data_IF_922382704132
#
_entry.id   IF_922382704132
#
_cell.length_a   1.000
_cell.length_b   1.000
_cell.length_c   1.000
_cell.angle_alpha   90.00
_cell.angle_beta   90.00
_cell.angle_gamma   90.00
#
_symmetry.space_group_name_H-M   'P 1'
#
loop_
_entity.id
_entity.type
_entity.pdbx_description
1 polymer ?
#
# COMPACT_ATOMS: atom_id res chain seq x y z
N UNK A 1 2.25 -25.36 71.56
CA UNK A 1 2.24 -24.89 70.14
C UNK A 1 1.13 -23.72 69.93
N UNK A 2 0.20 -23.44 70.49
CA UNK A 2 -0.54 -22.12 70.47
C UNK A 2 0.01 -21.03 70.49
N UNK A 3 1.35 -20.99 71.84
CA UNK A 3 2.21 -19.14 71.73
C UNK A 3 2.63 -18.82 70.43
N UNK A 4 3.33 -19.92 69.79
CA UNK A 4 3.98 -19.60 68.79
C UNK A 4 3.23 -18.95 67.04
N UNK A 5 1.86 -19.42 67.90
CA UNK A 5 0.26 -18.45 66.70
C UNK A 5 0.37 -17.35 67.08
N UNK A 6 0.25 -17.15 68.78
CA UNK A 6 -0.38 -15.96 68.65
C UNK A 6 1.28 -14.87 68.47
N UNK A 7 2.62 -14.58 68.69
CA UNK A 7 3.41 -14.49 68.45
C UNK A 7 3.09 -13.88 67.07
N UNK A 8 3.41 -15.02 66.13
CA UNK A 8 3.41 -14.94 64.36
C UNK A 8 1.83 -14.08 64.04
N UNK A 9 0.72 -14.20 64.92
CA UNK A 9 -0.28 -13.15 64.43
C UNK A 9 -0.03 -11.77 64.76
N UNK A 10 0.41 -11.41 65.97
CA UNK A 10 0.50 -10.25 66.48
C UNK A 10 1.78 -9.53 65.43
N UNK A 11 3.01 -9.96 65.06
CA UNK A 11 3.71 -9.53 64.76
C UNK A 11 3.26 -9.61 62.62
N UNK A 12 2.05 -10.36 62.22
CA UNK A 12 1.31 -9.78 61.32
C UNK A 12 0.63 -8.56 61.38
N UNK A 13 0.03 -8.48 62.42
CA UNK A 13 -0.73 -7.41 62.31
C UNK A 13 -0.05 -6.21 62.38
N UNK A 14 1.00 -6.14 63.43
CA UNK A 14 2.09 -4.92 63.32
C UNK A 14 2.76 -4.46 62.02
N UNK A 15 2.54 -5.94 61.14
CA UNK A 15 3.21 -5.26 59.90
C UNK A 15 2.15 -5.53 58.56
N UNK A 16 0.80 -5.54 59.15
CA UNK A 16 0.18 -5.64 58.31
C UNK A 16 -0.62 -4.27 56.90
N UNK A 17 -0.32 -3.10 57.96
CA UNK A 17 -0.42 -2.35 56.80
C UNK A 17 0.78 -1.84 55.74
N UNK A 18 2.29 -2.44 56.12
CA UNK A 18 3.31 -2.45 55.32
C UNK A 18 3.40 -3.64 54.17
N UNK A 19 2.99 -4.77 54.63
CA UNK A 19 2.10 -5.63 53.72
C UNK A 19 1.07 -5.23 52.42
N UNK A 20 0.45 -4.96 53.27
CA UNK A 20 -1.00 -4.15 52.39
C UNK A 20 -0.58 -2.95 51.24
N UNK A 21 0.54 -2.06 51.72
CA UNK A 21 1.29 -0.94 50.91
C UNK A 21 1.96 -2.07 49.72
N UNK A 22 3.40 -2.76 49.90
CA UNK A 22 4.00 -3.69 49.12
C UNK A 22 2.63 -4.41 48.30
N UNK A 23 1.83 -5.13 49.00
CA UNK A 23 1.24 -5.79 47.87
C UNK A 23 0.46 -4.38 47.17
N UNK A 24 -0.10 -3.67 46.94
CA UNK A 24 -1.23 -2.42 46.61
C UNK A 24 0.33 -2.19 45.82
N UNK A 25 1.21 -1.99 45.37
CA UNK A 25 2.37 -1.48 44.81
C UNK A 25 2.86 -2.84 43.88
N UNK A 26 2.57 -3.80 44.28
CA UNK A 26 3.18 -4.50 43.24
C UNK A 26 1.71 -5.12 42.09
N UNK A 27 0.63 -4.94 42.73
CA UNK A 27 -0.65 -4.59 42.13
C UNK A 27 -0.67 -3.60 40.93
N UNK A 28 -0.20 -2.65 41.42
CA UNK A 28 -0.09 -1.44 40.20
C UNK A 28 1.32 -1.85 39.08
N UNK A 29 2.44 -2.60 39.47
CA UNK A 29 3.43 -2.96 38.68
C UNK A 29 2.49 -4.17 37.68
N UNK A 30 1.38 -4.85 38.09
CA UNK A 30 0.91 -5.80 37.57
C UNK A 30 0.38 -5.48 36.57
N UNK A 31 -0.75 -4.03 36.46
CA UNK A 31 -1.42 -3.57 35.87
C UNK A 31 -0.81 -3.28 34.91
N UNK A 32 0.32 -2.18 35.36
CA UNK A 32 1.15 -1.45 34.41
C UNK A 32 1.37 -2.12 33.61
N UNK A 33 2.48 -3.66 33.60
CA UNK A 33 2.72 -4.19 32.92
C UNK A 33 1.55 -5.04 31.39
N UNK A 34 0.62 -5.07 32.27
CA UNK A 34 -1.11 -5.50 31.55
C UNK A 34 -1.40 -3.91 30.37
N UNK A 35 -0.85 -3.27 30.62
CA UNK A 35 -1.52 -1.85 30.44
C UNK A 35 -0.67 -1.67 29.03
N UNK A 36 0.86 -2.06 29.29
CA UNK A 36 2.27 -1.73 28.32
C UNK A 36 1.97 -2.92 27.49
N UNK A 37 1.51 -4.17 27.83
CA UNK A 37 1.21 -5.58 26.75
C UNK A 37 -0.17 -5.16 25.95
N UNK A 38 -1.04 -4.07 26.08
CA UNK A 38 -1.98 -4.22 25.98
C UNK A 38 -1.62 -2.86 24.77
N UNK A 39 -1.12 -1.77 25.09
CA UNK A 39 -0.87 -1.15 24.19
C UNK A 39 0.15 -1.14 23.32
N UNK A 40 1.06 -2.74 23.11
CA UNK A 40 2.08 -2.74 22.27
C UNK A 40 1.13 -3.51 21.43
N UNK A 41 0.61 -4.62 21.62
CA UNK A 41 -0.65 -5.35 21.10
C UNK A 41 -1.05 -4.56 19.87
N UNK A 42 -2.20 -3.81 20.65
CA UNK A 42 -2.75 -2.18 19.98
C UNK A 42 -2.06 -1.56 18.64
N UNK A 43 -1.50 -1.31 19.06
CA UNK A 43 0.28 -0.41 18.04
C UNK A 43 0.68 -1.48 17.06
N UNK A 44 1.19 -3.09 17.10
CA UNK A 44 1.46 -3.90 16.66
C UNK A 44 -0.08 -4.06 15.33
N UNK A 45 -1.11 -4.57 15.73
CA UNK A 45 -2.29 -4.88 14.79
C UNK A 45 -2.83 -3.50 13.95
N UNK A 46 -2.64 -2.34 14.16
CA UNK A 46 -3.29 -1.68 13.69
C UNK A 46 -2.57 -0.98 12.34
N UNK A 47 -0.92 -1.65 12.20
CA UNK A 47 -0.24 -1.16 10.89
C UNK A 47 -1.05 -1.24 9.54
N UNK A 48 -0.81 -0.34 8.84
CA UNK A 48 -1.68 -0.33 7.52
C UNK A 48 -0.81 -1.03 7.00
N UNK A 49 -0.62 -2.15 5.70
CA UNK A 49 0.42 -1.99 4.97
C UNK A 49 -0.63 -2.85 3.46
N UNK A 50 0.25 -1.96 2.79
CA UNK A 50 -0.23 -2.68 1.28
C UNK A 50 1.26 -2.92 0.87
N UNK A 51 1.41 -3.92 0.02
CA UNK A 51 2.05 -4.60 -1.00
C UNK A 51 1.74 -4.23 -2.24
N UNK A 52 2.89 -3.63 -3.15
CA UNK A 52 2.72 -3.84 -4.61
C UNK A 52 4.08 -4.70 -5.18
N UNK A 53 3.57 -5.55 -5.56
CA UNK A 53 4.64 -6.52 -6.58
C UNK A 53 4.10 -6.82 -7.68
N UNK A 54 5.09 -7.95 -8.30
CA UNK A 54 4.71 -8.22 -9.82
C UNK A 54 4.00 -10.19 -9.71
N UNK A 55 3.27 -9.82 -10.39
CA UNK A 55 2.86 -11.43 -10.32
C UNK A 55 2.79 -11.96 -12.13
N UNK A 56 2.89 -13.46 -12.21
CA UNK A 56 2.89 -14.13 -13.44
C UNK A 56 4.09 -13.97 -14.54
N UNK A 57 4.94 -13.46 -13.80
CA UNK A 57 6.42 -12.73 -14.56
C UNK A 57 7.84 -11.86 -14.12
N UNK A 58 8.43 -11.57 -14.59
CA UNK A 58 9.52 -10.23 -14.36
C UNK A 58 9.73 -9.62 -15.55
N UNK A 59 8.95 -9.58 -16.51
CA UNK A 59 9.07 -9.07 -17.78
C UNK A 59 7.79 -7.65 -17.77
N UNK A 60 7.88 -6.70 -18.57
CA UNK A 60 6.99 -5.62 -18.56
C UNK A 60 5.47 -6.00 -18.73
N UNK A 61 5.23 -7.45 -19.18
CA UNK A 61 3.64 -7.41 -19.31
C UNK A 61 3.33 -8.60 -17.94
N UNK A 62 4.28 -8.83 -16.96
CA UNK A 62 4.05 -9.16 -15.63
C UNK A 62 2.93 -8.04 -15.10
N UNK A 63 1.81 -8.66 -14.29
CA UNK A 63 0.73 -8.53 -13.36
C UNK A 63 1.40 -7.62 -12.47
N UNK A 64 0.89 -6.06 -12.08
CA UNK A 64 0.72 -5.86 -11.16
C UNK A 64 -0.33 -6.00 -9.85
N UNK A 65 0.31 -6.75 -9.00
CA UNK A 65 -0.68 -6.87 -7.44
C UNK A 65 -0.47 -5.90 -6.67
N UNK A 66 -1.24 -5.61 -6.34
CA UNK A 66 -1.94 -4.78 -4.79
C UNK A 66 -2.34 -6.31 -3.72
N UNK A 67 -1.80 -5.69 -2.45
CA UNK A 67 -2.09 -7.01 -1.65
C UNK A 67 -2.16 -5.83 -0.16
N UNK A 68 -3.54 -6.72 0.84
CA UNK A 68 -4.11 -5.81 1.47
C UNK A 68 -2.98 -6.60 2.50
N UNK A 69 -2.16 -6.22 3.48
CA UNK A 69 -1.05 -6.86 4.49
C UNK A 69 -2.17 -6.49 5.73
N UNK A 70 -2.68 -5.74 5.64
CA UNK A 70 -3.36 -4.97 7.04
C UNK A 70 -4.54 -5.78 7.59
N UNK A 71 -4.35 -5.51 8.87
CA UNK A 71 -5.83 -6.46 9.75
C UNK A 71 -7.06 -6.04 9.65
N UNK A 72 -7.02 -4.82 8.75
CA UNK A 72 -8.91 -4.24 8.59
C UNK A 72 -8.82 -3.96 7.23
N UNK A 73 -10.38 -3.63 6.52
CA UNK A 73 -10.30 -3.46 5.18
C UNK A 73 -9.60 -2.09 4.68
N UNK A 74 -9.12 -1.95 3.37
CA UNK A 74 -8.47 -0.69 2.80
C UNK A 74 -9.48 -0.41 1.60
N UNK A 75 -10.12 0.53 1.04
CA UNK A 75 -10.03 1.01 -0.04
C UNK A 75 -9.12 1.74 -0.28
N UNK A 76 -8.87 1.48 -1.96
CA UNK A 76 -8.04 1.08 -3.14
C UNK A 76 -8.72 2.69 -3.72
N UNK A 77 -8.19 3.91 -3.43
CA UNK A 77 -8.77 5.00 -4.13
C UNK A 77 -8.32 5.74 -5.04
N UNK A 78 -6.68 5.69 -4.83
CA UNK A 78 -6.13 6.19 -6.15
C UNK A 78 -4.99 5.56 -6.34
N UNK A 79 -4.95 5.22 -7.84
CA UNK A 79 -3.67 4.27 -8.14
C UNK A 79 -2.63 5.24 -9.68
N UNK A 80 -1.83 5.79 -8.95
CA UNK A 80 -1.24 6.70 -9.95
C UNK A 80 0.60 5.86 -10.48
N UNK A 81 0.93 6.39 -11.53
CA UNK A 81 2.22 5.92 -12.47
C UNK A 81 2.98 7.02 -12.23
N UNK A 82 4.27 6.92 -12.01
CA UNK A 82 5.05 7.78 -13.08
C UNK A 82 6.04 7.41 -13.30
N UNK A 83 6.23 7.91 -14.80
CA UNK A 83 7.14 6.95 -15.63
C UNK A 83 8.32 8.04 -15.66
N UNK A 84 9.42 7.01 -15.55
CA UNK A 84 10.80 8.36 -15.74
C UNK A 84 11.40 7.36 -16.48
N UNK A 85 11.79 8.65 -18.24
CA UNK A 85 12.69 8.26 -18.64
C UNK A 85 13.99 8.81 -18.77
N UNK A 86 15.02 8.53 -20.44
CA UNK A 86 15.80 9.21 -19.65
C UNK A 86 16.27 11.07 -19.80
N UNK A 87 14.97 11.43 -20.21
CA UNK A 87 14.74 13.24 -20.57
C UNK A 87 13.74 13.70 -19.62
N UNK A 88 12.72 12.85 -19.32
CA UNK A 88 11.87 13.78 -18.72
C UNK A 88 11.38 12.78 -17.23
N UNK A 89 10.10 12.93 -16.92
CA UNK A 89 9.38 12.12 -15.78
C UNK A 89 8.29 13.07 -15.59
N UNK A 90 7.02 12.00 -15.59
CA UNK A 90 6.16 12.83 -15.19
C UNK A 90 4.98 11.67 -14.77
N UNK A 91 3.92 11.97 -13.86
CA UNK A 91 3.00 11.11 -12.66
C UNK A 91 1.67 11.18 -13.69
N UNK A 92 1.22 10.16 -13.62
CA UNK A 92 0.00 9.97 -14.66
C UNK A 92 -0.82 9.67 -13.84
N UNK A 93 -2.26 9.63 -13.77
CA UNK A 93 -3.61 8.62 -12.86
C UNK A 93 -4.16 7.58 -13.76
N UNK A 94 -3.32 6.46 -13.46
CA UNK A 94 -3.92 5.28 -14.03
C UNK A 94 -4.98 4.39 -12.91
N UNK A 95 -5.97 5.06 -12.59
CA UNK A 95 -6.79 4.60 -11.57
C UNK A 95 -7.86 3.90 -12.81
N UNK A 96 -8.72 4.38 -13.58
CA UNK A 96 -9.52 4.26 -14.52
C UNK A 96 -8.81 2.98 -15.95
N UNK A 97 -9.25 1.80 -16.32
CA UNK A 97 -8.41 1.05 -17.26
C UNK A 97 -8.99 1.40 -18.33
N UNK A 98 -8.05 1.81 -19.03
CA UNK A 98 -8.49 2.20 -20.68
C UNK A 98 -8.23 1.38 -21.34
N UNK A 99 -8.85 1.31 -23.30
CA UNK A 99 -8.19 0.74 -24.19
C UNK A 99 -7.19 1.18 -24.43
N UNK A 100 -6.79 0.35 -25.58
CA UNK A 100 -5.47 0.64 -26.43
C UNK A 100 -5.37 2.24 -26.39
N UNK A 101 -6.53 2.83 -27.30
CA UNK A 101 -7.21 4.06 -27.78
C UNK A 101 -6.63 5.26 -26.50
N UNK A 102 -6.63 4.84 -25.38
CA UNK A 102 -7.06 5.63 -24.06
C UNK A 102 -8.28 6.06 -23.75
N UNK A 103 -9.54 5.35 -24.21
CA UNK A 103 -10.57 5.51 -24.17
C UNK A 103 -10.90 4.62 -22.54
N UNK A 104 -11.62 5.17 -21.92
CA UNK A 104 -12.22 4.34 -21.06
C UNK A 104 -13.22 2.97 -21.18
N UNK A 105 -12.50 1.74 -20.66
CA UNK A 105 -13.41 0.55 -21.56
C UNK A 105 -14.74 0.75 -20.92
N UNK A 106 -15.65 1.02 -21.72
CA UNK A 106 -16.74 0.93 -21.70
C UNK A 106 -17.10 -0.16 -21.15
N UNK A 107 -18.61 0.03 -20.21
CA UNK A 107 -18.80 -0.89 -19.78
C UNK A 107 -20.28 -1.49 -20.44
N UNK A 108 -19.84 -2.32 -21.34
CA UNK A 108 -20.72 -3.08 -22.45
C UNK A 108 -21.11 -4.44 -21.50
N UNK A 109 -22.34 -4.15 -21.13
CA UNK A 109 -23.62 -4.55 -20.56
C UNK A 109 -23.52 -5.75 -21.46
N UNK A 110 -23.04 -7.09 -21.25
CA UNK A 110 -23.03 -8.17 -21.59
C UNK A 110 -24.60 -8.56 -21.25
N UNK A 111 -25.37 -9.02 -22.34
CA UNK A 111 -26.74 -9.72 -22.52
C UNK A 111 -26.27 -10.98 -21.74
N UNK A 112 -27.49 -11.13 -20.54
CA UNK A 112 -27.49 -12.30 -19.46
C UNK A 112 -26.37 -13.13 -19.05
N UNK A 113 -25.84 -12.54 -17.81
CA UNK A 113 -25.71 -13.19 -16.69
C UNK A 113 -24.34 -13.37 -16.10
N UNK A 114 -23.05 -12.59 -16.68
CA UNK A 114 -22.27 -12.44 -16.39
C UNK A 114 -21.75 -11.41 -15.59
N UNK A 115 -21.80 -11.29 -14.22
CA UNK A 115 -21.73 -9.99 -13.84
C UNK A 115 -20.16 -9.65 -14.13
N UNK A 116 -19.94 -8.26 -14.96
CA UNK A 116 -18.98 -7.57 -15.35
C UNK A 116 -18.00 -7.19 -14.49
N UNK A 117 -17.15 -7.53 -13.75
CA UNK A 117 -16.45 -7.19 -12.07
C UNK A 117 -16.11 -5.91 -12.22
N UNK A 118 -16.31 -4.93 -11.43
CA UNK A 118 -15.91 -3.44 -11.62
C UNK A 118 -14.18 -3.44 -11.64
N UNK A 119 -14.34 -4.49 -10.66
CA UNK A 119 -12.47 -4.54 -11.24
C UNK A 119 -11.68 -4.83 -12.82
N UNK A 120 -12.32 -4.81 -13.58
CA UNK A 120 -12.04 -5.36 -14.74
C UNK A 120 -12.35 -3.40 -15.33
N UNK A 121 -12.70 -2.77 -15.12
CA UNK A 121 -12.31 -1.35 -16.01
C UNK A 121 -11.86 -0.23 -14.51
N UNK A 122 -11.66 -0.36 -13.13
CA UNK A 122 -11.19 0.30 -12.57
C UNK A 122 -10.35 -0.70 -11.47
N UNK A 123 -9.04 0.21 -11.79
CA UNK A 123 -8.12 -0.35 -10.39
C UNK A 123 -8.81 0.08 -8.51
N UNK A 124 -9.61 0.59 -8.51
CA UNK A 124 -10.18 1.10 -7.45
C UNK A 124 -11.46 0.09 -6.60
N UNK A 125 -11.33 -0.12 -5.24
CA UNK A 125 -12.28 -0.97 -4.83
C UNK A 125 -11.76 -1.52 -3.57
N UNK A 126 -12.81 -1.83 -2.35
CA UNK A 126 -12.50 -2.39 -1.32
C UNK A 126 -11.62 -3.80 -1.21
N UNK A 127 -10.04 -3.87 -0.84
CA UNK A 127 -9.55 -5.21 -0.38
C UNK A 127 -9.96 -5.67 1.32
N UNK A 128 -10.40 -6.80 1.49
CA UNK A 128 -10.03 -7.45 2.67
C UNK A 128 -8.90 -8.05 3.92
N UNK A 129 -8.64 -8.23 4.72
CA UNK A 129 -7.14 -8.22 5.07
C UNK A 129 -6.98 -9.44 4.40
N UNK A 130 -5.81 -9.59 3.66
CA UNK A 130 -5.21 -10.70 3.37
C UNK A 130 -5.28 -10.85 2.06
N UNK A 131 -6.29 -10.10 1.28
CA UNK A 131 -6.65 -9.56 -0.11
C UNK A 131 -6.01 -9.30 -1.35
N UNK A 132 -5.91 -9.35 -1.99
CA UNK A 132 -5.46 -8.86 -3.55
C UNK A 132 -6.27 -8.24 -4.48
N UNK A 133 -5.57 -7.49 -5.25
CA UNK A 133 -5.79 -6.92 -6.19
C UNK A 133 -5.08 -7.05 -7.04
N UNK A 134 -5.32 -7.47 -8.72
CA UNK A 134 -4.73 -7.52 -10.33
C UNK A 134 -5.11 -5.81 -10.35
N UNK A 135 -3.71 -5.07 -10.86
CA UNK A 135 -4.12 -3.85 -10.78
C UNK A 135 -3.71 -4.19 -12.88
N UNK A 136 -3.90 -4.72 -13.44
CA UNK A 136 -3.15 -4.70 -14.76
C UNK A 136 -1.83 -4.94 -14.80
N UNK A 137 -1.44 -5.25 -15.99
CA UNK A 137 0.11 -5.22 -16.83
C UNK A 137 0.71 -4.04 -16.15
N UNK A 138 2.04 -4.00 -16.28
CA UNK A 138 3.04 -2.98 -16.41
C UNK A 138 2.88 -2.13 -17.19
N UNK A 139 3.21 -3.13 -18.23
CA UNK A 139 3.11 -2.50 -19.77
C UNK A 139 1.59 -1.89 -20.09
N UNK A 140 0.22 -1.88 -19.82
CA UNK A 140 -0.57 -0.97 -20.18
C UNK A 140 -0.51 0.07 -19.89
N UNK A 141 -0.17 0.04 -17.94
CA UNK A 141 0.41 1.39 -17.34
C UNK A 141 1.12 2.36 -17.93
N UNK A 142 2.08 1.75 -18.42
CA UNK A 142 3.03 2.46 -19.85
C UNK A 142 2.91 2.99 -20.63
N UNK A 143 2.03 2.35 -21.70
CA UNK A 143 1.31 2.83 -22.63
C UNK A 143 0.25 3.71 -22.02
N UNK A 144 -0.88 3.98 -21.26
CA UNK A 144 -1.92 4.76 -20.73
C UNK A 144 -0.95 6.07 -20.23
N UNK A 145 0.09 5.69 -19.51
CA UNK A 145 0.75 6.77 -18.78
C UNK A 145 1.52 7.66 -20.07
N UNK A 146 2.02 7.17 -21.47
CA UNK A 146 2.13 7.46 -22.31
C UNK A 146 0.98 8.40 -23.14
N UNK A 147 0.09 7.80 -23.68
CA UNK A 147 -1.09 8.09 -24.44
C UNK A 147 -1.67 10.07 -23.37
N UNK A 148 -1.22 9.93 -22.30
CA UNK A 148 -1.36 11.09 -21.70
C UNK A 148 -0.80 12.00 -21.61
N UNK A 149 0.92 11.68 -21.97
CA UNK A 149 1.73 12.58 -22.49
C UNK A 149 1.74 13.08 -24.61
N UNK A 150 1.20 12.15 -25.19
CA UNK A 150 1.21 12.11 -26.14
C UNK A 150 2.38 11.26 -26.97
N UNK A 151 2.74 10.69 -26.09
CA UNK A 151 4.07 9.72 -26.19
C UNK A 151 3.91 8.38 -26.45
N UNK A 152 4.01 8.00 -27.73
CA UNK A 152 3.72 6.37 -27.97
C UNK A 152 5.01 5.74 -28.06
N UNK A 153 4.91 4.32 -27.02
CA UNK A 153 5.74 3.56 -27.24
C UNK A 153 5.62 2.26 -28.09
N UNK A 154 6.54 1.70 -28.50
CA UNK A 154 6.43 1.09 -29.73
C UNK A 154 6.43 -0.59 -28.90
N UNK A 155 6.59 -1.92 -29.35
CA UNK A 155 6.16 -3.07 -29.13
C UNK A 155 7.31 -3.29 -28.21
N UNK A 156 8.56 -2.47 -28.34
CA UNK A 156 9.65 -2.77 -27.46
C UNK A 156 10.06 -2.12 -26.52
N UNK A 157 8.86 -1.12 -26.52
CA UNK A 157 8.69 -0.09 -25.08
C UNK A 157 9.80 1.02 -25.38
N UNK A 158 9.94 1.38 -26.84
CA UNK A 158 10.77 2.24 -27.42
C UNK A 158 10.30 3.63 -27.58
N UNK A 159 10.90 4.91 -27.08
CA UNK A 159 10.27 6.04 -27.49
C UNK A 159 10.98 6.62 -28.85
N UNK A 160 10.70 7.50 -29.64
CA UNK A 160 10.78 8.19 -30.60
C UNK A 160 12.05 8.70 -30.32
N UNK A 161 13.29 8.80 -31.00
CA UNK A 161 14.19 9.50 -30.39
C UNK A 161 15.40 9.14 -29.97
N UNK A 162 16.28 9.60 -29.00
CA UNK A 162 17.27 9.27 -28.02
C UNK A 162 16.84 9.31 -26.57
N UNK A 163 15.36 9.26 -26.53
CA UNK A 163 14.78 9.32 -25.09
C UNK A 163 14.56 7.59 -24.78
N UNK A 164 15.17 6.61 -23.52
CA UNK A 164 14.81 5.82 -23.24
C UNK A 164 13.80 5.66 -21.91
N UNK A 165 12.96 4.18 -22.07
CA UNK A 165 12.39 4.17 -20.52
C UNK A 165 12.93 3.32 -18.94
N UNK A 166 13.27 4.56 -18.71
CA UNK A 166 14.10 4.02 -17.39
C UNK A 166 13.30 3.10 -16.12
N UNK A 167 12.57 3.68 -15.83
CA UNK A 167 11.70 3.43 -14.53
C UNK A 167 10.16 3.58 -14.41
N UNK A 168 9.19 2.31 -13.77
CA UNK A 168 7.81 2.96 -13.85
C UNK A 168 7.78 2.71 -12.04
N UNK A 169 7.12 3.78 -11.57
CA UNK A 169 7.12 3.69 -10.36
C UNK A 169 5.80 3.90 -10.26
N UNK A 170 4.85 2.40 -9.30
CA UNK A 170 3.73 2.43 -9.24
C UNK A 170 3.22 3.29 -7.50
N UNK A 171 2.44 4.02 -7.70
CA UNK A 171 1.95 4.66 -6.22
C UNK A 171 0.69 4.62 -5.96
N UNK A 172 0.17 4.10 -4.79
CA UNK A 172 -1.63 4.08 -4.33
C UNK A 172 -1.61 5.01 -3.06
N UNK A 173 -3.15 5.55 -3.09
CA UNK A 173 -3.42 6.17 -1.95
C UNK A 173 -4.63 5.23 -1.79
N UNK A 174 -4.96 4.48 -0.48
CA UNK A 174 -6.25 3.95 0.08
C UNK A 174 -6.66 4.64 1.65
N UNK A 175 -8.07 4.56 1.66
CA UNK A 175 -8.56 4.76 2.69
C UNK A 175 -8.56 3.84 3.61
N UNK A 176 -8.07 4.02 4.71
CA UNK A 176 -8.06 2.69 6.10
C UNK A 176 -9.52 2.79 6.58
N UNK A 177 -10.59 1.80 6.37
CA UNK A 177 -12.12 1.52 7.11
C UNK A 177 -12.34 2.88 7.60
N UNK A 178 -13.65 2.73 8.90
CA UNK A 178 -14.39 3.66 9.22
C UNK A 178 -13.21 4.85 10.60
N UNK A 179 -11.82 5.04 10.19
CA UNK A 179 -10.98 6.24 10.98
C UNK A 179 -11.02 7.31 9.30
N UNK A 180 -10.90 6.94 8.54
CA UNK A 180 -10.97 7.93 7.22
C UNK A 180 -9.84 8.17 7.05
N UNK A 181 -8.89 7.32 7.58
CA UNK A 181 -7.23 7.87 7.13
C UNK A 181 -6.70 7.02 6.14
N UNK A 182 -6.31 8.47 5.46
CA UNK A 182 -5.18 8.16 4.19
C UNK A 182 -4.18 7.55 4.49
N UNK A 183 -3.58 6.79 3.60
CA UNK A 183 -2.44 5.56 3.61
C UNK A 183 -2.27 5.99 2.14
N UNK A 184 -0.65 5.87 1.75
CA UNK A 184 -0.28 5.35 0.64
C UNK A 184 1.05 4.41 0.58
N UNK A 185 1.33 4.07 -0.61
CA UNK A 185 2.02 2.53 -0.14
C UNK A 185 2.87 3.35 -2.35
N UNK A 186 4.24 3.37 -2.01
CA UNK A 186 5.24 3.38 -3.56
C UNK A 186 5.60 1.62 -3.33
N UNK A 187 6.07 2.09 -5.25
CA UNK A 187 7.56 0.81 -5.56
C UNK A 187 7.72 1.37 -6.40
N UNK A 188 9.15 1.35 -6.83
CA UNK A 188 9.80 1.44 -8.25
C UNK A 188 10.14 0.35 -8.14
N UNK A 189 10.31 -0.06 -10.25
CA UNK A 189 10.44 -0.72 -10.82
C UNK A 189 11.17 -0.25 -11.70
N UNK A 190 12.90 -0.36 -11.80
CA UNK A 190 13.54 -0.22 -13.06
C UNK A 190 13.52 -1.09 -14.01
N UNK A 191 14.01 -0.57 -15.30
CA UNK A 191 13.69 -1.57 -16.50
C UNK A 191 15.25 -1.51 -17.24
N UNK A 192 15.44 -2.88 -17.32
CA UNK A 192 16.29 -3.68 -18.41
C UNK A 192 15.74 -4.60 -19.49
N UNK A 193 16.73 -4.04 -20.62
CA UNK A 193 16.08 -4.92 -21.40
C UNK A 193 17.20 -6.13 -21.66
N UNK A 194 16.88 -7.30 -21.69
CA UNK A 194 17.67 -8.34 -22.06
C UNK A 194 18.21 -8.48 -23.08
N UNK A 195 19.93 -9.06 -23.04
CA UNK A 195 20.48 -8.93 -23.93
C UNK A 195 20.08 -9.93 -25.35
N UNK A 196 19.59 -10.93 -24.93
CA UNK A 196 19.52 -12.09 -25.48
C UNK A 196 17.94 -12.24 -26.33
N UNK A 197 17.30 -11.63 -25.91
CA UNK A 197 15.75 -11.94 -26.42
C UNK A 197 15.08 -11.22 -26.88
N UNK A 198 15.62 -9.32 -26.52
CA UNK A 198 14.82 -8.76 -26.49
C UNK A 198 13.74 -8.15 -25.75
N UNK A 199 13.35 -9.16 -24.28
CA UNK A 199 12.69 -9.26 -23.46
C UNK A 199 13.28 -7.99 -22.10
N UNK A 200 12.11 -7.28 -21.65
CA UNK A 200 12.03 -5.96 -21.25
C UNK A 200 11.73 -6.39 -19.64
N UNK A 201 12.61 -6.32 -18.75
CA UNK A 201 13.04 -6.88 -17.55
C UNK A 201 12.50 -5.94 -17.21
N UNK A 202 11.85 -6.32 -15.50
CA UNK A 202 11.32 -5.06 -14.27
C UNK A 202 12.38 -5.60 -13.46
N UNK A 203 12.50 -4.42 -12.64
CA UNK A 203 13.59 -4.69 -11.53
C UNK A 203 13.03 -4.29 -10.16
N UNK A 204 12.70 -4.53 -9.34
CA UNK A 204 12.18 -3.48 -7.76
C UNK A 204 13.47 -3.35 -7.43
N UNK A 205 13.37 -1.69 -7.52
CA UNK A 205 14.62 -0.57 -6.52
C UNK A 205 14.76 -1.35 -5.19
N UNK A 206 13.47 -1.62 -4.12
CA UNK A 206 13.60 -2.43 -3.26
C UNK A 206 12.82 -3.55 -2.72
N UNK A 207 13.39 -4.57 -1.75
CA UNK A 207 12.69 -5.51 -1.73
C UNK A 207 10.96 -5.34 -1.19
N UNK A 208 11.03 -4.03 -0.21
CA UNK A 208 9.89 -3.63 0.31
C UNK A 208 9.13 -2.73 -0.44
N UNK A 209 8.10 -2.43 0.20
CA UNK A 209 7.18 -1.52 -0.56
C UNK A 209 6.90 -0.24 0.29
N UNK A 210 7.53 1.31 0.05
CA UNK A 210 7.21 2.53 0.89
C UNK A 210 6.13 2.59 1.41
N UNK A 211 5.91 2.76 2.84
CA UNK A 211 4.38 2.61 3.40
C UNK A 211 4.65 4.80 3.90
N UNK A 212 3.53 5.44 3.07
CA UNK A 212 3.31 6.67 3.77
C UNK A 212 2.23 6.81 4.90
N UNK A 213 2.41 6.59 6.20
CA UNK A 213 1.21 6.60 7.44
C UNK A 213 1.03 7.21 8.28
N UNK A 214 2.59 8.14 8.15
CA UNK A 214 2.75 9.75 9.39
C UNK A 214 1.41 10.56 8.90
N UNK A 215 1.63 11.57 9.99
CA UNK A 215 0.63 12.97 9.72
C UNK A 215 1.81 13.22 8.50
N UNK A 216 2.99 13.38 9.34
CA UNK A 216 3.67 14.32 7.90
C UNK A 216 3.86 13.66 6.30
N UNK A 217 4.39 12.23 6.31
CA UNK A 217 4.07 11.82 4.95
C UNK A 217 2.91 11.97 4.15
N UNK A 218 1.53 12.48 4.77
CA UNK A 218 0.46 12.63 4.33
C UNK A 218 0.54 13.90 2.93
N UNK A 219 1.63 14.58 3.69
CA UNK A 219 1.88 15.89 2.92
C UNK A 219 2.26 15.37 1.55
N UNK A 220 3.16 14.21 1.60
CA UNK A 220 3.31 13.82 0.36
C UNK A 220 2.54 13.47 -0.64
N UNK A 221 1.00 12.61 0.12
CA UNK A 221 -0.08 12.30 -0.71
C UNK A 221 -1.20 13.07 -1.81
N UNK A 222 -0.72 14.50 -0.72
CA UNK A 222 -1.64 16.26 -0.91
C UNK A 222 -0.78 16.14 -2.07
N UNK A 223 0.47 16.10 -1.69
CA UNK A 223 1.39 16.88 -3.53
C UNK A 223 1.04 15.60 -4.87
N UNK A 224 1.07 14.55 -4.42
CA UNK A 224 0.95 13.30 -5.67
C UNK A 224 -0.88 13.97 -5.92
N UNK A 225 -1.69 14.32 -5.11
CA UNK A 225 -2.70 14.69 -5.83
C UNK A 225 -2.86 16.15 -6.52
N UNK A 226 -2.48 17.11 -6.18
CA UNK A 226 -1.97 18.31 -6.76
C UNK A 226 -1.25 18.37 -7.84
N UNK A 227 -0.23 17.05 -7.95
CA UNK A 227 0.60 16.95 -9.52
C UNK A 227 -0.22 16.29 -10.63
N UNK A 228 -1.30 15.48 -10.27
CA UNK A 228 -2.43 15.48 -10.94
C UNK A 228 -3.66 16.15 -11.85
N UNK A 229 -3.89 16.96 -10.65
CA UNK A 229 -4.64 17.88 -10.91
C UNK A 229 -4.00 19.66 -11.77
N UNK A 230 -3.29 19.65 -11.45
CA UNK A 230 -1.74 20.60 -12.38
C UNK A 230 -1.98 20.35 -13.93
N UNK A 231 -1.78 18.50 -14.14
CA UNK A 231 -1.97 18.05 -15.92
C UNK A 231 -3.35 18.62 -15.88
N UNK A 232 -3.77 19.37 -17.14
CA UNK A 232 -4.78 19.66 -18.03
C UNK A 232 -4.71 18.49 -18.54
N UNK A 233 -6.38 18.22 -18.30
CA UNK A 233 -7.53 17.44 -19.14
C UNK A 233 -6.53 17.86 -20.72
N UNK A 234 -6.35 17.48 -21.27
CA UNK A 234 -6.16 17.85 -22.69
C UNK A 234 -7.64 17.28 -23.12
N UNK A 235 -8.38 18.28 -23.67
CA UNK A 235 -9.42 17.83 -24.13
C UNK A 235 -9.42 16.89 -25.50
#
# INVERSE_FOLDING_TARGET
>A
MFSSLNGLWQWIIENASTFSGITSVGMLIIWATYLQLLLHNFRMQRRPQIIINRGKGRDINSVCLLSNMSKQSVFIDLVMVRITTSQTQWLCNVTDVVDESGKPLEIVRQEEGVDASLNEFTRQGPMVSGDYMEAGTFGNMIRQAGISQGIEFDDRYDIAGEDELVSIEVSLIAVFGAEGHQIGARRTFYIEKADDDGRILLIPDDTRTQQFKTRRQRRTLQRWRSELEEVPETE
#
